data_IF_830443578390
#
_entry.id   IF_830443578390
#
_cell.length_a   1.000
_cell.length_b   1.000
_cell.length_c   1.000
_cell.angle_alpha   90.00
_cell.angle_beta   90.00
_cell.angle_gamma   90.00
#
_symmetry.space_group_name_H-M   'P 1'
#
loop_
_entity.id
_entity.type
_entity.pdbx_description
1 polymer ?
#
# COMPACT_ATOMS: atom_id res chain seq x y z
N UNK A 1 -20.50 -6.14 17.23
CA UNK A 1 -19.43 -6.95 16.68
C UNK A 1 -18.16 -5.64 16.01
N UNK A 2 -18.36 -4.62 15.30
CA UNK A 2 -17.72 -3.54 14.71
C UNK A 2 -17.04 -3.10 15.83
N UNK A 3 -17.59 -2.67 16.61
CA UNK A 3 -17.39 -1.85 18.26
C UNK A 3 -16.32 -2.48 18.62
N UNK A 4 -15.98 -3.59 18.78
CA UNK A 4 -15.01 -4.16 19.75
C UNK A 4 -13.57 -4.33 19.02
N UNK A 5 -13.69 -4.42 17.61
CA UNK A 5 -12.17 -3.65 16.77
C UNK A 5 -12.18 -2.37 16.58
N UNK A 6 -13.19 -1.48 16.67
CA UNK A 6 -12.27 0.00 16.82
C UNK A 6 -11.96 0.05 18.31
N UNK A 7 -12.62 -0.30 19.56
CA UNK A 7 -12.23 -0.33 20.72
C UNK A 7 -10.33 -0.83 20.81
N UNK A 8 -10.49 -1.79 20.04
CA UNK A 8 -9.03 -2.73 20.08
C UNK A 8 -7.84 -1.71 18.99
N UNK A 9 -7.96 -1.29 18.11
CA UNK A 9 -7.01 -0.76 17.39
C UNK A 9 -6.47 0.50 18.02
N UNK A 10 -7.45 1.04 18.98
CA UNK A 10 -7.58 2.79 19.80
C UNK A 10 -6.65 2.07 21.01
N UNK A 11 -6.90 1.04 21.36
CA UNK A 11 -6.23 0.49 22.51
C UNK A 11 -4.61 0.08 22.61
N UNK A 12 -4.51 -0.43 21.03
CA UNK A 12 -3.67 -0.71 20.64
C UNK A 12 -2.50 0.65 20.29
N UNK A 13 -2.95 1.43 20.11
CA UNK A 13 -2.31 2.13 19.59
C UNK A 13 -1.54 3.16 20.90
N UNK A 14 -2.24 2.97 21.84
CA UNK A 14 -2.08 3.22 23.42
C UNK A 14 -0.86 2.09 24.59
N UNK A 15 -1.25 1.30 24.01
CA UNK A 15 -0.27 -0.17 23.86
C UNK A 15 0.70 -0.78 23.21
N UNK A 16 1.42 -0.51 22.36
CA UNK A 16 2.24 -0.77 21.21
C UNK A 16 3.07 -2.11 21.36
N UNK A 17 3.19 -2.72 22.76
CA UNK A 17 4.23 -3.79 23.09
C UNK A 17 2.99 -4.42 23.01
N UNK A 18 1.82 -4.84 22.66
CA UNK A 18 0.30 -5.98 22.44
C UNK A 18 0.87 -5.94 21.30
N UNK A 19 0.89 -5.39 20.64
CA UNK A 19 0.79 -5.19 18.99
C UNK A 19 1.55 -6.92 18.31
N UNK A 20 2.91 -6.91 19.08
CA UNK A 20 3.67 -8.51 19.19
C UNK A 20 2.81 -9.79 19.49
N UNK A 21 1.80 -9.35 19.82
CA UNK A 21 1.04 -10.97 20.43
C UNK A 21 -0.42 -11.06 19.21
N UNK A 22 -0.95 -9.20 19.33
CA UNK A 22 -2.28 -9.33 18.20
C UNK A 22 -2.18 -9.64 16.70
N UNK A 23 -0.97 -9.04 16.33
CA UNK A 23 -1.28 -9.07 15.17
C UNK A 23 -0.90 -10.26 14.55
N UNK A 24 0.09 -10.90 14.81
CA UNK A 24 -0.14 -12.41 14.42
C UNK A 24 -1.06 -13.59 14.08
N UNK A 25 -2.00 -13.51 15.52
CA UNK A 25 -3.58 -13.54 15.29
C UNK A 25 -4.31 -13.22 14.20
N UNK A 26 -4.39 -12.12 14.06
CA UNK A 26 -4.86 -11.51 13.01
C UNK A 26 -4.13 -11.83 11.33
N UNK A 27 -3.20 -11.58 11.30
CA UNK A 27 -2.37 -12.46 10.07
C UNK A 27 -2.75 -13.39 9.96
N UNK A 28 -2.83 -15.07 10.49
CA UNK A 28 -3.44 -16.17 10.79
C UNK A 28 -4.99 -16.17 10.52
N UNK A 29 -5.33 -15.57 11.17
CA UNK A 29 -7.30 -15.20 10.73
C UNK A 29 -7.42 -14.74 9.47
N UNK A 30 -6.29 -14.03 8.79
CA UNK A 30 -6.65 -13.63 7.50
C UNK A 30 -6.63 -14.79 6.08
N UNK A 31 -6.44 -15.57 6.36
CA UNK A 31 -6.36 -17.23 6.39
C UNK A 31 -7.42 -18.15 5.93
N UNK A 32 -8.16 -17.89 7.10
CA UNK A 32 -9.70 -18.67 7.34
C UNK A 32 -10.76 -17.29 6.05
N UNK A 33 -11.47 -18.29 5.11
CA UNK A 33 -12.30 -17.41 4.57
C UNK A 33 -13.74 -17.27 5.62
N UNK A 34 -13.79 -17.59 6.74
CA UNK A 34 -15.18 -17.44 7.52
C UNK A 34 -14.95 -16.06 7.98
N UNK A 35 -13.73 -15.60 8.56
CA UNK A 35 -12.92 -14.64 9.29
C UNK A 35 -12.30 -13.81 8.40
N UNK A 36 -12.54 -13.86 7.31
CA UNK A 36 -11.81 -12.90 6.04
C UNK A 36 -12.33 -11.59 5.93
N UNK A 37 -13.62 -11.05 6.27
CA UNK A 37 -13.96 -9.84 6.17
C UNK A 37 -13.32 -8.88 7.18
N UNK A 38 -13.59 -9.71 8.55
CA UNK A 38 -13.35 -9.12 9.79
C UNK A 38 -12.09 -9.01 10.45
N UNK A 39 -10.97 -10.00 9.69
CA UNK A 39 -9.70 -10.03 9.93
C UNK A 39 -9.33 -8.56 9.28
N UNK A 40 -9.23 -8.96 7.28
CA UNK A 40 -9.17 -7.44 6.59
C UNK A 40 -9.70 -6.22 7.76
N UNK A 41 -10.77 -5.83 7.89
CA UNK A 41 -11.05 -4.54 8.52
C UNK A 41 -10.52 -4.30 9.78
N UNK A 42 -9.95 -5.44 10.94
CA UNK A 42 -8.94 -5.48 11.91
C UNK A 42 -7.80 -5.09 11.90
N UNK A 43 -7.29 -5.83 10.39
CA UNK A 43 -5.73 -5.33 9.83
C UNK A 43 -5.86 -3.71 9.96
N UNK A 44 -7.15 -3.34 8.87
CA UNK A 44 -7.03 -2.09 8.28
C UNK A 44 -6.86 -1.40 9.47
N UNK A 45 -7.72 -1.18 10.75
CA UNK A 45 -7.60 -0.02 11.54
C UNK A 45 -6.41 -0.53 12.35
N UNK A 46 -5.83 -1.72 12.86
CA UNK A 46 -4.42 -1.80 13.21
C UNK A 46 -3.37 -1.00 12.52
N UNK A 47 -3.19 -0.99 11.07
CA UNK A 47 -2.66 -0.44 10.04
C UNK A 47 -2.52 1.27 10.33
N UNK A 48 -3.44 1.88 10.29
CA UNK A 48 -4.70 3.03 10.61
C UNK A 48 -3.97 3.55 11.71
N UNK A 49 -4.54 3.23 12.77
CA UNK A 49 -4.20 3.85 14.02
C UNK A 49 -2.86 3.57 15.24
N UNK A 50 -1.84 2.43 14.42
CA UNK A 50 -1.03 1.73 15.11
C UNK A 50 0.49 2.26 13.85
N UNK A 51 0.07 2.87 12.50
CA UNK A 51 1.06 3.30 11.98
C UNK A 51 2.58 3.71 12.30
N UNK A 52 2.98 3.81 13.25
CA UNK A 52 4.17 4.64 13.78
C UNK A 52 4.96 3.50 14.54
N UNK A 53 3.86 2.44 15.27
CA UNK A 53 4.51 1.05 15.70
C UNK A 53 4.85 0.04 15.29
N UNK A 54 4.42 0.15 13.48
CA UNK A 54 4.16 -0.95 12.84
C UNK A 54 5.41 -1.34 12.19
N UNK A 55 6.50 -0.32 11.85
CA UNK A 55 7.56 -0.67 10.72
C UNK A 55 8.21 -1.39 10.93
N UNK A 56 8.20 -2.34 12.44
CA UNK A 56 9.07 -3.82 12.47
C UNK A 56 8.28 -4.98 12.26
N UNK A 57 6.85 -4.33 11.59
CA UNK A 57 5.95 -5.40 11.34
C UNK A 57 5.92 -5.44 9.51
N UNK A 58 6.42 -4.06 9.00
CA UNK A 58 5.77 -4.31 8.20
C UNK A 58 6.13 -4.92 6.72
N UNK A 59 6.99 -5.86 6.92
CA UNK A 59 7.28 -6.92 5.78
C UNK A 59 6.52 -8.27 5.77
N UNK A 60 6.57 -8.41 7.08
CA UNK A 60 5.53 -9.75 7.19
C UNK A 60 3.80 -9.16 6.64
N UNK A 61 3.65 -8.53 7.24
CA UNK A 61 2.13 -8.01 6.66
C UNK A 61 2.23 -7.62 5.49
N UNK A 62 3.02 -7.27 4.27
CA UNK A 62 3.31 -7.00 2.92
C UNK A 62 3.11 -8.46 2.13
N UNK A 63 4.30 -9.75 2.78
CA UNK A 63 4.10 -10.58 2.86
C UNK A 63 2.94 -11.44 2.46
N UNK A 64 2.19 -11.26 3.72
CA UNK A 64 1.02 -12.13 3.83
C UNK A 64 0.10 -11.42 3.19
N UNK A 65 -0.09 -10.18 2.53
CA UNK A 65 -1.07 -9.96 1.98
C UNK A 65 -0.92 -10.16 0.89
N UNK A 66 0.20 -10.05 -0.24
CA UNK A 66 0.22 -10.51 -1.58
C UNK A 66 -0.18 -11.78 -1.97
N UNK A 67 -0.79 -12.65 -1.03
CA UNK A 67 -0.93 -14.09 -1.47
C UNK A 67 -2.53 -14.14 -2.18
N UNK A 68 -3.55 -13.03 -1.15
CA UNK A 68 -4.64 -12.96 -1.11
C UNK A 68 -5.38 -12.13 -1.78
N UNK A 69 -5.99 -12.77 -3.10
CA UNK A 69 -6.73 -12.32 -3.85
C UNK A 69 -8.21 -12.07 -3.97
N UNK A 70 -8.68 -12.21 -2.72
CA UNK A 70 -10.36 -12.00 -2.95
C UNK A 70 -10.71 -11.05 -1.80
N UNK A 71 -9.98 -10.26 -1.27
CA UNK A 71 -10.48 -9.13 0.02
C UNK A 71 -9.22 -8.21 -1.10
N UNK A 72 -8.70 -8.61 -2.07
CA UNK A 72 -7.41 -7.41 -2.39
C UNK A 72 -7.56 -5.94 -1.85
N UNK A 73 -8.85 -5.45 -2.68
CA UNK A 73 -8.73 -4.06 -2.50
C UNK A 73 -8.93 -3.34 -0.99
N UNK A 74 -9.13 -4.16 0.07
CA UNK A 74 -9.29 -3.67 1.51
C UNK A 74 -8.21 -3.29 2.21
N UNK A 75 -7.69 -4.68 1.64
CA UNK A 75 -6.04 -4.91 2.32
C UNK A 75 -4.98 -4.15 1.54
N UNK A 76 -4.81 -3.48 0.11
CA UNK A 76 -4.79 -2.59 -0.31
C UNK A 76 -4.79 -1.39 0.05
N UNK A 77 -5.78 -1.30 0.98
CA UNK A 77 -5.99 0.17 1.74
C UNK A 77 -5.20 0.04 3.19
N UNK A 78 -4.95 -1.05 4.01
CA UNK A 78 -4.79 -1.09 5.12
C UNK A 78 -3.04 -0.90 4.69
N UNK A 79 -2.33 -1.66 3.55
CA UNK A 79 -0.68 -1.79 2.94
C UNK A 79 -0.28 -0.20 3.04
N UNK A 80 -1.32 1.10 2.40
CA UNK A 80 -1.35 2.03 2.20
C UNK A 80 -1.02 3.12 3.58
N UNK A 81 -1.72 2.64 4.45
CA UNK A 81 -1.42 3.38 5.99
C UNK A 81 -0.04 3.31 6.29
N UNK A 82 -0.02 1.25 6.48
CA UNK A 82 1.08 0.37 6.63
C UNK A 82 2.17 1.56 6.11
N UNK A 83 2.58 1.74 4.37
CA UNK A 83 3.53 2.31 4.00
C UNK A 83 3.65 3.74 4.62
N UNK A 84 2.79 4.50 5.02
CA UNK A 84 2.98 6.12 4.93
C UNK A 84 3.70 5.88 6.29
N UNK A 85 4.00 4.85 6.98
CA UNK A 85 4.82 5.79 8.12
C UNK A 85 6.47 4.82 8.14
N UNK A 86 6.50 4.57 6.81
CA UNK A 86 7.87 3.92 6.51
C UNK A 86 8.56 4.90 6.22
N UNK A 87 9.73 4.85 5.84
CA UNK A 87 10.76 5.45 5.39
C UNK A 87 10.83 5.88 3.74
N UNK A 88 10.83 6.95 3.05
CA UNK A 88 10.79 6.78 1.63
C UNK A 88 11.22 5.69 1.00
N UNK A 89 12.55 5.61 1.11
CA UNK A 89 13.38 4.32 0.47
C UNK A 89 12.76 2.80 0.43
N UNK A 90 12.17 3.01 1.77
CA UNK A 90 11.51 1.57 2.54
C UNK A 90 9.98 1.90 1.42
N UNK A 91 9.20 2.95 1.42
CA UNK A 91 8.04 2.87 0.70
C UNK A 91 8.80 2.59 -0.17
N UNK A 92 9.37 3.09 -1.10
CA UNK A 92 9.49 2.84 -2.91
C UNK A 92 10.20 1.42 -3.03
N UNK A 93 10.60 0.71 -2.41
CA UNK A 93 11.19 -0.32 -2.36
C UNK A 93 9.86 -1.66 -1.99
N UNK A 94 9.13 -1.48 -0.97
CA UNK A 94 7.80 -2.34 -1.21
C UNK A 94 6.87 -1.93 -2.18
N UNK A 95 6.38 -0.56 -2.55
CA UNK A 95 5.81 -0.35 -3.58
C UNK A 95 6.13 -0.83 -4.85
N UNK A 96 7.20 -0.61 -5.05
CA UNK A 96 7.78 -1.36 -6.42
C UNK A 96 7.40 -2.89 -6.23
N UNK A 97 7.73 -3.70 -5.12
CA UNK A 97 7.57 -5.11 -4.82
C UNK A 97 6.13 -5.19 -5.12
N UNK A 98 5.13 -4.43 -4.80
CA UNK A 98 3.90 -4.40 -4.47
C UNK A 98 3.25 -4.62 -5.96
N UNK A 99 3.64 -3.27 -6.69
CA UNK A 99 3.16 -3.13 -8.23
C UNK A 99 3.33 -3.68 -9.61
N UNK A 100 4.37 -3.45 -9.20
CA UNK A 100 4.95 -4.37 -10.55
C UNK A 100 4.59 -5.25 -10.86
N UNK A 101 4.18 -6.43 -10.31
CA UNK A 101 3.33 -7.83 -10.78
C UNK A 101 2.37 -7.04 -11.42
N UNK A 102 1.42 -6.31 -11.31
CA UNK A 102 0.04 -5.75 -11.58
C UNK A 102 0.67 -4.86 -12.67
N UNK A 103 1.43 -3.92 -12.63
CA UNK A 103 1.49 -3.11 -14.29
C UNK A 103 2.09 -4.16 -14.98
N UNK A 104 2.72 -4.92 -14.90
CA UNK A 104 3.51 -6.06 -16.13
C UNK A 104 2.21 -6.81 -16.58
N UNK A 105 1.16 -6.98 -15.77
CA UNK A 105 -0.36 -7.44 -16.21
C UNK A 105 -1.15 -6.99 -16.89
N UNK A 106 -1.05 -5.56 -16.52
CA UNK A 106 -1.89 -4.17 -17.39
C UNK A 106 -1.08 -4.25 -18.65
N UNK A 107 -0.13 -4.18 -18.79
CA UNK A 107 0.49 -4.49 -19.72
C UNK A 107 0.52 -5.15 -21.13
N UNK A 108 0.37 -6.60 -20.22
CA UNK A 108 -0.09 -7.63 -21.70
C UNK A 108 -1.70 -7.49 -21.15
N UNK A 109 -2.39 -7.17 -20.63
CA UNK A 109 -4.03 -6.95 -21.17
C UNK A 109 -3.90 -5.96 -22.31
N UNK A 110 -3.52 -4.81 -22.17
CA UNK A 110 -3.73 -4.03 -23.46
C UNK A 110 -2.94 -4.16 -24.15
N UNK A 111 -2.19 -5.52 -24.52
CA UNK A 111 -1.49 -5.87 -25.97
C UNK A 111 -2.75 -6.90 -26.60
N UNK A 112 -3.65 -7.38 -25.37
CA UNK A 112 -4.85 -8.41 -25.76
C UNK A 112 -5.77 -7.58 -26.51
N UNK A 113 -6.22 -8.25 -27.52
CA UNK A 113 -7.87 -7.99 -28.03
C UNK A 113 -8.69 -7.96 -26.81
N UNK A 114 -9.33 -7.01 -26.89
CA UNK A 114 -10.50 -6.13 -26.30
C UNK A 114 -11.87 -7.23 -26.07
N UNK A 115 -12.27 -8.51 -24.57
CA UNK A 115 -12.60 -8.94 -24.61
C UNK A 115 -13.54 -8.73 -22.86
N UNK A 116 -14.29 -9.20 -22.76
CA UNK A 116 -15.03 -8.95 -21.51
C UNK A 116 -14.68 -9.27 -20.03
N UNK A 117 -13.61 -10.53 -20.31
CA UNK A 117 -12.73 -10.77 -19.10
C UNK A 117 -11.62 -9.97 -18.70
N UNK A 118 -11.37 -9.45 -19.72
CA UNK A 118 -9.69 -8.69 -19.74
C UNK A 118 -10.37 -7.15 -19.27
N UNK A 119 -11.16 -6.50 -19.90
CA UNK A 119 -12.11 -5.77 -18.97
C UNK A 119 -12.55 -5.76 -17.84
N UNK A 120 -12.73 -6.81 -17.25
CA UNK A 120 -13.40 -7.00 -15.57
C UNK A 120 -11.79 -7.29 -14.99
N UNK A 121 -10.76 -7.83 -15.59
CA UNK A 121 -9.57 -8.01 -14.76
C UNK A 121 -8.58 -6.60 -14.97
N UNK A 122 -9.09 -5.56 -16.05
CA UNK A 122 -8.47 -3.95 -15.65
C UNK A 122 -9.01 -3.67 -15.07
N UNK A 123 -10.22 -3.77 -14.60
CA UNK A 123 -11.02 -2.66 -13.69
C UNK A 123 -10.52 -3.15 -12.31
N UNK A 124 -10.15 -4.33 -11.84
CA UNK A 124 -9.74 -4.97 -11.00
C UNK A 124 -8.69 -4.44 -10.76
N UNK A 125 -7.54 -4.64 -11.42
CA UNK A 125 -6.31 -3.92 -11.40
C UNK A 125 -6.29 -2.42 -10.98
N UNK A 126 -6.68 -1.62 -11.62
CA UNK A 126 -6.99 -0.08 -11.21
C UNK A 126 -7.27 -0.13 -9.84
N UNK A 127 -8.68 -0.67 -9.49
CA UNK A 127 -9.09 -0.54 -8.43
C UNK A 127 -8.21 -1.25 -6.99
N UNK A 128 -7.71 -1.30 -7.37
CA UNK A 128 -6.41 -2.13 -6.33
C UNK A 128 -5.57 -1.04 -6.29
N UNK A 129 -5.04 -0.56 -7.33
CA UNK A 129 -3.87 0.17 -7.07
C UNK A 129 -5.11 1.90 -6.65
N UNK A 130 -5.68 2.11 -6.85
CA UNK A 130 -6.61 3.08 -6.64
C UNK A 130 -6.77 3.06 -4.63
N UNK A 131 -7.50 1.78 -4.52
CA UNK A 131 -7.56 1.77 -3.01
C UNK A 131 -5.98 1.72 -2.58
N UNK A 132 -4.85 1.73 -2.63
CA UNK A 132 -3.71 1.57 -2.55
C UNK A 132 -3.27 3.22 -2.25
N UNK A 133 -3.05 3.85 -3.06
CA UNK A 133 -3.08 5.10 -2.94
C UNK A 133 -3.89 6.20 -2.43
N UNK A 134 -5.34 6.23 -2.37
CA UNK A 134 -6.26 6.46 -1.29
C UNK A 134 -5.48 6.59 -0.13
N UNK A 135 -4.76 5.49 0.20
CA UNK A 135 -4.08 6.11 1.99
C UNK A 135 -3.13 6.13 1.98
N UNK A 136 -1.98 5.64 0.97
CA UNK A 136 -0.50 6.13 1.05
C UNK A 136 -0.70 7.94 1.06
N UNK A 137 0.26 7.94 1.98
CA UNK A 137 -0.16 9.31 2.23
C UNK A 137 2.05 9.97 2.58
N UNK A 138 2.47 10.93 1.59
CA UNK A 138 3.75 10.88 2.28
C UNK A 138 4.26 12.07 2.31
N UNK A 139 3.15 12.82 2.54
CA UNK A 139 3.29 13.94 2.89
C UNK A 139 3.91 14.85 4.26
N UNK A 140 3.85 13.19 5.35
CA UNK A 140 5.01 14.02 6.31
C UNK A 140 6.59 13.62 6.11
N UNK A 141 6.49 13.54 5.41
CA UNK A 141 8.40 13.78 4.72
C UNK A 141 8.98 14.66 4.70
N UNK A 142 8.14 15.78 3.84
CA UNK A 142 8.40 17.59 3.51
C UNK A 142 8.96 18.13 4.46
N UNK A 143 8.32 17.56 5.74
CA UNK A 143 8.83 18.68 7.03
C UNK A 143 10.12 18.62 7.76
N UNK A 144 10.90 17.16 7.51
CA UNK A 144 12.00 16.47 8.52
C UNK A 144 13.43 17.36 7.05
N UNK A 145 12.62 17.64 6.10
CA UNK A 145 14.30 18.78 4.81
C UNK A 145 14.59 20.17 5.97
N UNK A 146 13.88 20.82 6.59
CA UNK A 146 13.77 22.22 7.09
C UNK A 146 14.56 22.38 7.85
N UNK A 147 15.40 21.06 8.65
CA UNK A 147 16.20 21.36 10.13
C UNK A 147 17.72 21.18 10.13
N UNK A 148 17.85 21.22 8.70
CA UNK A 148 19.63 20.75 8.54
C UNK A 148 20.41 21.39 7.74
N UNK A 149 20.28 22.78 7.64
CA UNK A 149 21.49 23.48 7.07
C UNK A 149 22.81 23.66 7.69
N UNK A 150 23.60 23.18 7.34
CA UNK A 150 25.22 23.45 7.53
C UNK A 150 26.30 22.15 7.17
N UNK A 151 26.06 21.58 5.91
CA UNK A 151 27.44 21.50 5.21
C UNK A 151 27.29 21.16 4.09
N UNK A 152 27.81 21.79 2.89
CA UNK A 152 27.66 21.40 1.64
C UNK A 152 29.52 20.44 1.21
N UNK A 153 28.88 19.06 0.67
CA UNK A 153 30.34 18.81 -0.13
C UNK A 153 29.33 18.06 -1.34
N UNK A 154 30.18 17.81 -2.16
CA UNK A 154 29.63 17.42 -3.76
C UNK A 154 29.15 15.98 -4.20
N UNK A 155 28.43 15.66 -4.26
CA UNK A 155 27.77 15.09 -5.44
C UNK A 155 27.82 13.53 -5.70
N UNK A 156 26.75 12.61 -5.33
CA UNK A 156 26.73 11.77 -6.39
C UNK A 156 25.29 11.10 -6.55
N UNK A 157 25.09 11.60 -8.39
CA UNK A 157 23.86 11.27 -8.70
C UNK A 157 23.08 9.86 -8.21
N UNK A 158 22.80 9.59 -7.45
CA UNK A 158 21.78 8.76 -7.86
C UNK A 158 19.90 8.57 -8.44
N UNK A 159 19.29 8.14 -9.02
CA UNK A 159 18.06 8.58 -9.47
C UNK A 159 17.03 8.96 -8.29
N UNK A 160 17.15 10.61 -8.89
CA UNK A 160 16.34 11.56 -7.96
C UNK A 160 14.93 11.16 -7.46
N UNK A 161 14.51 11.09 -6.26
CA UNK A 161 12.96 11.10 -6.43
C UNK A 161 12.30 11.54 -6.98
N UNK A 162 12.48 12.84 -7.07
CA UNK A 162 11.82 13.53 -8.25
C UNK A 162 11.67 12.89 -9.45
N UNK A 163 12.30 12.09 -9.84
CA UNK A 163 12.30 11.22 -11.44
C UNK A 163 11.38 10.25 -11.05
N UNK A 164 11.31 9.45 -10.37
CA UNK A 164 10.52 8.26 -9.85
C UNK A 164 9.02 8.59 -9.49
N UNK A 165 8.74 9.49 -8.77
CA UNK A 165 7.40 10.44 -8.77
C UNK A 165 7.04 10.42 -10.15
N UNK A 166 7.58 11.37 -10.82
CA UNK A 166 7.43 12.09 -12.31
C UNK A 166 7.31 10.58 -13.28
N UNK A 167 7.83 9.73 -13.01
CA UNK A 167 7.66 8.83 -13.59
C UNK A 167 6.41 8.18 -13.58
N UNK A 168 6.15 7.45 -12.50
CA UNK A 168 5.37 7.40 -11.46
C UNK A 168 3.57 8.30 -12.21
N UNK A 169 3.81 9.51 -11.78
CA UNK A 169 2.86 10.77 -12.48
C UNK A 169 2.72 10.44 -13.97
N UNK A 170 3.76 10.05 -14.58
CA UNK A 170 3.42 10.43 -16.09
C UNK A 170 2.91 8.81 -16.55
N UNK A 171 3.30 7.74 -15.58
CA UNK A 171 2.70 6.27 -16.08
C UNK A 171 1.48 6.81 -15.72
N UNK A 172 0.49 7.11 -14.71
CA UNK A 172 -0.68 7.17 -14.38
C UNK A 172 -1.40 8.16 -15.30
N UNK A 173 -0.87 9.34 -15.82
CA UNK A 173 -1.25 10.32 -16.79
C UNK A 173 -1.67 9.77 -18.50
N UNK A 174 -0.43 9.06 -18.39
CA UNK A 174 -0.51 7.90 -19.91
C UNK A 174 -1.70 6.81 -19.93
N UNK A 175 -1.71 6.10 -18.72
CA UNK A 175 -2.87 5.37 -18.51
C UNK A 175 -4.37 6.05 -18.57
N UNK A 176 -4.69 7.06 -18.21
CA UNK A 176 -5.15 7.55 -17.92
C UNK A 176 -6.06 8.27 -19.89
N UNK A 177 -4.72 8.69 -20.15
CA UNK A 177 -4.96 8.75 -21.48
C UNK A 177 -5.56 8.12 -22.44
N UNK A 178 -4.67 6.67 -22.30
CA UNK A 178 -5.13 5.27 -23.06
C UNK A 178 -6.33 4.79 -22.49
N UNK A 179 -6.80 5.13 -21.15
CA UNK A 179 -8.03 4.66 -21.21
C UNK A 179 -9.45 5.60 -21.94
N UNK A 180 -9.06 6.96 -21.86
CA UNK A 180 -10.11 7.50 -22.33
C UNK A 180 -9.99 7.48 -24.01
N UNK A 181 -9.01 7.09 -24.67
CA UNK A 181 -9.00 6.75 -26.30
C UNK A 181 -9.49 5.34 -26.34
N UNK A 182 -9.94 4.26 -25.49
CA UNK A 182 -10.71 3.53 -25.64
C UNK A 182 -12.21 3.13 -25.28
N UNK A 183 -12.89 4.05 -24.87
CA UNK A 183 -14.27 4.51 -24.86
C UNK A 183 -14.42 5.07 -25.82
#
# INVERSE_FOLDING_TARGET
MLDNNRALSEWLADHPVMINNVLPLVLQALGNPELSISSVSTLKKICRECKYDLPPYAANIVAVSQVRTSQCMWLMQALGFLLSALQVEEILKNLHSLITPYIQQLEKLADETPNPSNKLAIIHILGLLSNLFTTLDISHHDDDHESNEVKKLPVQQGPNPVSTAAFLIHSLSVLSLSLFNSI
#
